data_IF_691507268522
#
_entry.id   IF_691507268522
#
_cell.length_a   1.000
_cell.length_b   1.000
_cell.length_c   1.000
_cell.angle_alpha   90.00
_cell.angle_beta   90.00
_cell.angle_gamma   90.00
#
_symmetry.space_group_name_H-M   'P 1'
#
loop_
_entity.id
_entity.type
_entity.pdbx_description
1 polymer ?
#
# COMPACT_ATOMS: atom_id res chain seq x y z
N UNK A 1 28.13 -24.65 4.48
CA UNK A 1 27.65 -23.70 5.22
C UNK A 1 28.55 -23.00 6.09
N UNK A 2 30.09 -22.70 6.36
CA UNK A 2 30.53 -21.71 7.53
C UNK A 2 30.86 -20.56 6.72
N UNK A 3 30.97 -21.00 4.76
CA UNK A 3 31.32 -19.82 4.42
C UNK A 3 30.10 -18.93 4.01
N UNK A 4 29.11 -19.25 3.94
CA UNK A 4 27.57 -18.90 3.86
C UNK A 4 27.32 -17.88 5.41
N UNK A 5 27.23 -18.41 6.67
CA UNK A 5 27.29 -18.11 7.65
C UNK A 5 28.20 -16.87 7.72
N UNK A 6 29.00 -17.01 7.21
CA UNK A 6 30.52 -15.62 7.53
C UNK A 6 29.80 -14.90 6.71
N UNK A 7 29.48 -15.38 5.88
CA UNK A 7 29.44 -14.20 4.12
C UNK A 7 28.21 -13.27 5.15
N UNK A 8 26.98 -13.85 5.81
CA UNK A 8 25.64 -13.42 6.02
C UNK A 8 26.07 -12.25 7.08
N UNK A 9 26.83 -12.78 8.18
CA UNK A 9 27.48 -11.99 9.37
C UNK A 9 28.28 -11.11 8.70
N UNK A 10 29.02 -11.03 8.07
CA UNK A 10 29.44 -9.82 6.87
C UNK A 10 28.92 -8.97 6.14
N UNK A 11 27.98 -9.32 5.82
CA UNK A 11 26.78 -8.64 5.33
C UNK A 11 26.01 -7.87 6.45
N UNK A 12 25.73 -8.30 7.73
CA UNK A 12 24.56 -8.05 8.36
C UNK A 12 25.40 -6.62 9.00
N UNK A 13 26.59 -7.09 9.08
CA UNK A 13 27.53 -5.84 10.22
C UNK A 13 28.03 -4.63 8.85
N UNK A 14 28.57 -4.90 7.55
CA UNK A 14 28.18 -4.10 6.53
C UNK A 14 27.16 -3.34 6.44
N UNK A 15 25.92 -3.66 6.50
CA UNK A 15 24.45 -3.11 6.31
C UNK A 15 24.29 -2.14 7.42
N UNK A 16 24.68 -2.90 9.08
CA UNK A 16 24.32 -1.86 10.00
C UNK A 16 25.36 -0.78 9.96
N UNK A 17 26.78 -0.73 9.21
CA UNK A 17 27.66 0.10 8.91
C UNK A 17 27.08 1.38 8.38
N UNK A 18 27.06 0.98 7.06
CA UNK A 18 26.70 1.58 6.07
C UNK A 18 24.95 2.48 6.33
N UNK A 19 24.47 1.63 7.58
CA UNK A 19 22.98 2.18 7.73
C UNK A 19 23.02 3.46 8.92
N UNK A 20 24.05 3.49 9.73
CA UNK A 20 24.70 3.88 10.72
C UNK A 20 25.32 5.09 9.93
N UNK A 21 26.24 4.91 9.11
CA UNK A 21 27.03 6.54 8.47
C UNK A 21 26.05 7.06 7.35
N UNK A 22 25.14 6.19 7.16
CA UNK A 22 24.52 7.33 6.20
C UNK A 22 22.95 8.31 6.95
N UNK A 23 22.47 7.54 7.71
CA UNK A 23 21.62 7.81 9.11
C UNK A 23 22.59 9.47 9.69
N UNK A 24 23.91 9.17 10.02
CA UNK A 24 24.67 10.03 10.67
C UNK A 24 25.03 11.10 10.04
N UNK A 25 24.75 10.80 8.50
CA UNK A 25 25.14 11.72 7.45
C UNK A 25 24.18 12.58 6.81
N UNK A 26 23.06 11.85 6.88
CA UNK A 26 21.68 12.92 7.04
C UNK A 26 21.30 13.91 8.00
N UNK A 27 21.95 13.71 8.91
CA UNK A 27 21.72 14.35 10.01
C UNK A 27 22.30 16.15 9.77
N UNK A 28 23.66 15.91 9.04
CA UNK A 28 24.27 17.01 8.65
C UNK A 28 24.66 17.82 7.52
N UNK A 29 23.94 16.28 6.44
CA UNK A 29 24.19 16.85 4.64
C UNK A 29 22.92 16.59 4.36
N UNK A 30 22.01 17.92 3.50
CA UNK A 30 21.07 16.72 2.95
C UNK A 30 20.82 16.01 1.79
N UNK A 31 22.27 15.93 1.29
CA UNK A 31 22.38 15.03 0.21
C UNK A 31 22.80 13.82 0.53
N UNK A 32 21.90 12.42 -0.01
CA UNK A 32 22.65 11.36 0.86
C UNK A 32 23.11 10.14 -0.37
N UNK A 33 24.30 10.55 -1.02
CA UNK A 33 24.28 9.39 -2.18
C UNK A 33 24.59 7.59 -2.02
N UNK A 34 24.44 7.51 -0.27
CA UNK A 34 24.70 6.69 -0.02
C UNK A 34 23.29 5.59 -0.24
N UNK A 35 22.03 5.97 0.42
CA UNK A 35 20.87 5.68 0.15
C UNK A 35 20.53 4.60 -0.82
N UNK A 36 20.88 4.61 -1.91
CA UNK A 36 20.65 3.31 -2.92
C UNK A 36 21.27 2.09 -2.62
N UNK A 37 22.75 2.03 -2.43
CA UNK A 37 23.77 1.80 -1.84
C UNK A 37 23.52 0.29 -0.95
N UNK A 38 22.42 1.52 0.40
CA UNK A 38 22.72 0.93 1.70
C UNK A 38 20.93 0.01 1.82
N UNK A 39 19.72 0.34 0.65
CA UNK A 39 18.86 -0.40 0.19
C UNK A 39 19.36 -1.77 -0.45
N UNK A 40 20.26 -1.87 -1.59
CA UNK A 40 20.74 -2.96 -1.77
C UNK A 40 21.36 -3.85 -0.90
N UNK A 41 22.18 -3.66 0.09
CA UNK A 41 22.78 -3.96 1.03
C UNK A 41 21.78 -4.61 1.54
N UNK A 42 20.91 -4.37 2.37
CA UNK A 42 19.67 -4.59 3.51
C UNK A 42 19.19 -5.29 3.03
N UNK A 43 18.53 -5.28 1.49
CA UNK A 43 17.56 -6.25 0.75
C UNK A 43 18.51 -7.63 0.79
N UNK A 44 20.03 -7.32 0.30
CA UNK A 44 20.53 -8.59 0.54
C UNK A 44 20.42 -9.55 1.74
N UNK A 45 21.16 -8.67 2.50
CA UNK A 45 20.80 -9.51 3.95
C UNK A 45 19.47 -10.21 4.30
N UNK A 46 18.44 -9.56 4.19
CA UNK A 46 16.34 -9.99 4.35
C UNK A 46 16.87 -11.21 3.26
N UNK A 47 17.44 -10.85 2.02
CA UNK A 47 17.51 -12.75 1.19
C UNK A 47 18.12 -13.30 1.65
N UNK A 48 19.51 -13.16 1.92
CA UNK A 48 20.03 -14.25 2.96
C UNK A 48 19.93 -14.94 4.31
N UNK A 49 18.71 -14.03 4.98
CA UNK A 49 18.34 -14.55 6.13
C UNK A 49 17.47 -15.81 5.86
N UNK A 50 16.66 -15.65 5.02
CA UNK A 50 15.70 -16.72 4.59
C UNK A 50 16.43 -18.34 4.57
N UNK A 51 17.32 -18.30 3.44
CA UNK A 51 18.36 -19.95 3.46
C UNK A 51 18.84 -20.25 4.79
N UNK A 52 19.41 -18.84 5.40
CA UNK A 52 20.06 -18.75 6.88
C UNK A 52 19.02 -19.57 7.80
N UNK A 53 17.75 -18.87 8.35
CA UNK A 53 17.09 -19.58 8.99
C UNK A 53 16.72 -20.98 9.01
N UNK A 54 16.34 -21.35 7.61
CA UNK A 54 15.85 -22.69 6.83
C UNK A 54 17.57 -23.87 7.46
N UNK A 55 18.43 -23.39 7.19
CA UNK A 55 19.75 -24.12 7.41
C UNK A 55 19.69 -24.11 9.06
N UNK A 56 19.02 -23.38 10.14
CA UNK A 56 19.03 -24.09 11.48
C UNK A 56 18.38 -25.18 11.16
N UNK A 57 17.58 -25.51 10.81
CA UNK A 57 16.79 -26.93 11.40
C UNK A 57 17.53 -28.12 10.88
N UNK A 58 18.18 -27.71 9.76
CA UNK A 58 19.25 -28.99 8.72
C UNK A 58 20.67 -28.67 9.63
N UNK A 59 21.64 -27.99 9.46
CA UNK A 59 22.55 -27.86 10.01
C UNK A 59 22.82 -27.77 11.94
N UNK A 60 22.89 -28.80 12.13
CA UNK A 60 22.98 -28.17 13.90
C UNK A 60 24.24 -27.47 14.45
N UNK A 61 24.91 -27.50 13.75
CA UNK A 61 26.22 -26.76 13.66
C UNK A 61 26.60 -25.29 13.70
N UNK A 62 25.17 -24.48 13.36
CA UNK A 62 24.78 -23.59 13.57
C UNK A 62 24.34 -22.70 14.77
N UNK A 63 25.31 -21.90 15.32
CA UNK A 63 24.51 -20.91 16.49
C UNK A 63 23.55 -20.89 16.26
N UNK A 64 22.25 -21.04 16.75
CA UNK A 64 21.16 -20.57 17.41
C UNK A 64 20.97 -19.14 17.59
N UNK A 65 21.73 -19.40 19.02
CA UNK A 65 22.02 -18.25 19.94
C UNK A 65 22.69 -16.77 19.04
N UNK A 66 23.32 -17.21 18.25
CA UNK A 66 23.54 -16.31 17.52
C UNK A 66 23.18 -15.68 16.03
N UNK A 67 22.33 -16.60 15.43
CA UNK A 67 21.65 -16.47 13.90
C UNK A 67 20.32 -15.89 14.27
N UNK A 68 19.81 -16.26 15.51
CA UNK A 68 18.15 -16.14 15.13
C UNK A 68 17.78 -14.75 15.81
N UNK A 69 18.68 -14.03 16.73
CA UNK A 69 18.42 -12.87 17.15
C UNK A 69 18.94 -11.90 16.10
N UNK A 70 19.86 -11.92 15.15
CA UNK A 70 19.90 -11.52 13.77
C UNK A 70 18.92 -11.25 12.88
N UNK A 71 18.21 -12.46 12.75
CA UNK A 71 17.08 -13.06 11.86
C UNK A 71 16.29 -12.48 12.03
N UNK A 72 16.01 -12.42 13.46
CA UNK A 72 14.71 -11.54 13.49
C UNK A 72 14.86 -10.05 13.96
N UNK A 73 16.11 -9.24 14.27
CA UNK A 73 16.13 -8.12 13.83
C UNK A 73 16.07 -7.50 12.80
N UNK A 74 16.66 -8.42 11.75
CA UNK A 74 16.26 -8.17 10.37
C UNK A 74 14.98 -7.96 9.34
N UNK A 75 13.98 -8.84 10.04
CA UNK A 75 12.70 -8.37 9.49
C UNK A 75 12.17 -7.73 11.10
N UNK A 76 12.37 -7.54 11.66
CA UNK A 76 11.79 -6.68 12.56
C UNK A 76 11.83 -5.26 12.33
N UNK A 77 12.97 -4.88 11.96
CA UNK A 77 13.25 -3.36 11.46
C UNK A 77 12.07 -2.82 10.60
N UNK A 78 11.97 -3.56 9.44
CA UNK A 78 10.90 -3.24 8.77
C UNK A 78 9.67 -2.54 9.03
N UNK A 79 9.17 -4.31 10.09
CA UNK A 79 7.65 -4.30 10.26
C UNK A 79 7.40 -3.33 11.36
N UNK A 80 8.21 -2.89 12.13
CA UNK A 80 8.55 -2.16 13.74
C UNK A 80 7.64 -0.74 12.99
N UNK A 81 8.42 -0.27 11.87
CA UNK A 81 7.84 1.50 11.40
C UNK A 81 6.51 0.79 10.97
N UNK A 82 6.53 -0.45 10.24
CA UNK A 82 5.28 -0.65 9.80
C UNK A 82 3.98 -0.25 10.73
N UNK A 83 4.36 -1.62 11.95
CA UNK A 83 3.30 -1.46 13.09
C UNK A 83 3.04 -0.51 13.67
N UNK A 84 4.35 0.34 13.76
CA UNK A 84 4.31 1.60 14.89
C UNK A 84 4.78 2.64 13.63
N UNK A 85 3.86 3.13 13.27
CA UNK A 85 4.48 4.55 12.21
C UNK A 85 4.72 5.66 12.92
N UNK A 86 4.95 5.71 14.03
CA UNK A 86 5.09 6.72 14.66
C UNK A 86 6.79 6.47 15.14
N UNK A 87 7.35 5.71 15.15
CA UNK A 87 9.05 5.22 15.12
C UNK A 87 9.64 5.67 14.04
N UNK A 88 9.08 5.52 12.16
CA UNK A 88 9.26 6.42 10.94
C UNK A 88 9.58 7.53 11.45
N UNK A 89 8.97 8.44 12.44
CA UNK A 89 9.11 9.95 12.01
C UNK A 89 9.83 10.44 13.19
N UNK A 90 10.28 9.65 13.63
CA UNK A 90 11.40 9.94 15.08
C UNK A 90 12.76 9.91 15.01
N UNK A 91 13.23 11.08 14.53
CA UNK A 91 14.59 11.50 13.52
C UNK A 91 15.87 10.24 14.57
N UNK A 92 15.70 9.90 15.49
CA UNK A 92 16.93 9.00 15.82
C UNK A 92 17.02 7.74 15.83
N UNK A 93 15.44 6.83 15.19
CA UNK A 93 14.77 5.99 15.24
C UNK A 93 16.25 5.18 14.10
N UNK A 94 16.54 5.84 13.16
CA UNK A 94 17.24 4.93 11.77
C UNK A 94 19.03 5.05 12.97
N UNK A 95 19.62 5.93 13.52
CA UNK A 95 20.93 6.07 14.03
C UNK A 95 20.62 4.95 14.98
N UNK A 96 19.64 5.04 15.89
CA UNK A 96 19.57 3.72 16.83
C UNK A 96 19.39 2.35 16.27
N UNK A 97 18.63 1.89 15.72
CA UNK A 97 18.42 0.70 14.89
C UNK A 97 19.88 0.46 14.30
N UNK A 98 20.43 1.25 13.74
CA UNK A 98 21.42 0.71 12.61
C UNK A 98 22.66 0.69 13.93
N UNK A 99 23.11 1.13 14.82
CA UNK A 99 23.41 0.54 16.30
C UNK A 99 23.54 -0.26 16.99
N UNK A 100 22.22 -0.35 17.12
CA UNK A 100 21.54 -1.68 17.90
C UNK A 100 22.46 -2.53 16.76
N UNK A 101 22.10 -3.20 15.44
CA UNK A 101 22.19 -3.94 14.58
C UNK A 101 24.13 -3.79 14.68
N UNK A 102 25.04 -3.27 14.98
CA UNK A 102 26.38 -3.20 14.64
C UNK A 102 26.61 -3.59 16.13
N UNK A 103 25.95 -3.65 17.52
CA UNK A 103 25.73 -3.91 18.63
C UNK A 103 25.63 -5.15 18.99
N UNK A 104 24.70 -5.62 18.32
CA UNK A 104 23.90 -6.83 18.29
C UNK A 104 24.81 -8.02 17.51
N UNK A 105 25.83 -7.64 16.50
CA UNK A 105 26.23 -8.37 15.50
C UNK A 105 27.19 -8.82 16.00
N UNK A 106 28.48 -7.56 17.13
CA UNK A 106 29.04 -7.66 17.11
C UNK A 106 29.61 -8.34 18.85
N UNK A 107 28.39 -8.05 19.49
CA UNK A 107 28.12 -9.11 20.55
C UNK A 107 28.11 -10.59 20.49
N UNK A 108 27.20 -10.47 19.80
CA UNK A 108 26.96 -12.18 19.56
C UNK A 108 28.45 -13.07 19.06
N UNK A 109 29.01 -12.15 18.09
CA UNK A 109 30.26 -12.95 17.40
C UNK A 109 31.33 -13.01 18.60
N UNK A 110 31.56 -12.05 19.29
CA UNK A 110 32.20 -11.71 20.64
C UNK A 110 32.40 -13.03 21.14
N UNK A 111 30.99 -13.75 21.19
CA UNK A 111 31.07 -14.69 22.48
C UNK A 111 31.85 -16.15 21.99
N UNK A 112 32.10 -15.99 21.22
CA UNK A 112 32.71 -16.57 20.06
C UNK A 112 34.70 -17.04 20.59
N UNK A 113 34.78 -15.89 20.96
CA UNK A 113 36.06 -15.29 21.01
C UNK A 113 36.91 -15.23 22.51
N UNK A 114 37.90 -15.37 23.24
CA UNK A 114 38.41 -14.56 24.29
C UNK A 114 39.22 -13.71 24.14
N UNK A 115 39.34 -13.72 22.73
CA UNK A 115 40.16 -12.29 22.25
C UNK A 115 39.50 -10.77 21.78
N UNK A 116 39.94 -10.18 22.33
CA UNK A 116 39.05 -8.74 22.04
C UNK A 116 39.30 -8.31 20.27
N UNK A 117 40.50 -9.04 19.95
CA UNK A 117 41.36 -9.12 18.39
C UNK A 117 40.80 -9.74 17.19
N UNK A 118 40.13 -10.98 18.12
CA UNK A 118 39.19 -12.05 17.12
C UNK A 118 38.63 -11.43 15.75
N UNK A 119 38.65 -11.89 14.59
CA UNK A 119 38.08 -12.19 13.60
C UNK A 119 36.44 -12.14 13.53
N UNK A 120 35.66 -10.82 12.49
CA UNK A 120 34.19 -11.10 12.82
C UNK A 120 33.66 -12.00 12.07
N UNK A 121 34.01 -13.23 12.13
CA UNK A 121 33.70 -14.64 11.77
C UNK A 121 33.50 -15.79 12.39
N UNK A 122 32.93 -17.33 12.23
CA UNK A 122 33.22 -18.21 13.24
C UNK A 122 34.40 -18.92 12.44
N UNK A 123 34.89 -19.44 14.45
CA UNK A 123 35.52 -20.62 14.26
C UNK A 123 35.45 -21.86 13.49
N UNK A 124 35.88 -22.37 12.68
CA UNK A 124 36.50 -23.80 12.22
C UNK A 124 35.45 -24.70 12.97
N UNK A 125 36.28 -25.13 14.08
CA UNK A 125 36.04 -25.96 14.89
C UNK A 125 34.43 -26.25 15.23
N UNK A 126 33.55 -24.91 15.20
CA UNK A 126 32.19 -25.26 15.31
C UNK A 126 31.56 -25.50 14.26
N UNK A 127 32.08 -26.15 13.10
CA UNK A 127 31.53 -26.70 11.87
C UNK A 127 32.43 -28.25 11.69
N UNK A 128 32.98 -28.98 12.85
CA UNK A 128 33.41 -30.09 13.24
C UNK A 128 32.05 -30.94 13.61
N UNK A 129 32.49 -32.09 12.96
CA UNK A 129 30.95 -33.38 13.02
C UNK A 129 30.09 -33.23 12.50
N UNK A 130 28.82 -33.94 12.11
CA UNK A 130 28.05 -34.01 11.58
C UNK A 130 27.00 -33.09 11.84
N UNK A 131 26.76 -32.89 10.39
CA UNK A 131 26.00 -31.63 9.68
C UNK A 131 24.11 -31.80 10.43
N UNK A 132 23.66 -33.01 9.98
CA UNK A 132 22.28 -33.59 10.12
C UNK A 132 22.29 -33.90 11.55
N UNK A 133 20.84 -33.54 12.02
CA UNK A 133 20.29 -34.03 13.24
C UNK A 133 18.67 -34.18 13.20
N UNK A 134 18.14 -35.29 13.54
CA UNK A 134 16.82 -35.84 12.95
C UNK A 134 16.52 -34.47 14.61
N UNK A 135 16.46 -35.23 15.69
CA UNK A 135 15.72 -34.34 16.73
C UNK A 135 15.80 -32.63 17.05
N UNK A 136 17.17 -32.16 15.96
CA UNK A 136 17.21 -30.85 15.67
C UNK A 136 16.19 -30.53 14.87
N UNK A 137 16.15 -31.62 13.47
CA UNK A 137 15.30 -30.99 12.46
C UNK A 137 13.71 -30.99 12.95
N UNK A 138 13.25 -32.51 13.48
CA UNK A 138 12.04 -32.31 13.82
C UNK A 138 11.64 -30.58 15.19
N UNK A 139 12.33 -30.58 16.01
CA UNK A 139 12.23 -29.70 17.12
C UNK A 139 12.04 -28.23 16.16
N UNK A 140 12.76 -27.93 15.46
CA UNK A 140 12.27 -26.68 14.46
C UNK A 140 11.50 -26.82 13.52
N UNK A 141 11.06 -28.07 13.07
CA UNK A 141 9.78 -27.81 12.33
C UNK A 141 8.81 -27.86 12.99
N UNK A 142 8.43 -28.39 14.37
CA UNK A 142 7.40 -28.60 15.58
C UNK A 142 7.29 -26.97 15.92
N UNK A 143 8.44 -25.87 16.24
CA UNK A 143 8.13 -24.70 16.58
C UNK A 143 7.48 -23.60 15.33
N UNK A 144 8.00 -24.18 14.01
CA UNK A 144 7.84 -23.78 12.55
C UNK A 144 6.49 -23.95 12.69
N UNK A 145 5.46 -25.13 12.40
CA UNK A 145 4.29 -25.38 12.75
C UNK A 145 3.49 -24.15 13.30
N UNK A 146 4.19 -23.96 14.60
CA UNK A 146 3.03 -23.06 15.05
C UNK A 146 3.19 -21.09 14.35
N UNK A 147 4.82 -20.62 14.54
CA UNK A 147 5.12 -19.53 14.39
C UNK A 147 5.02 -19.26 12.67
N UNK A 148 5.33 -20.03 11.57
CA UNK A 148 5.40 -20.18 10.18
C UNK A 148 3.88 -19.43 9.30
N UNK A 149 3.01 -19.67 10.02
CA UNK A 149 1.55 -19.27 9.74
C UNK A 149 1.36 -17.99 10.52
N UNK A 150 1.57 -17.25 11.43
CA UNK A 150 1.90 -16.08 11.86
C UNK A 150 2.35 -15.04 11.04
N UNK A 151 3.78 -15.58 11.01
CA UNK A 151 5.13 -14.76 10.22
C UNK A 151 4.52 -14.47 8.50
N UNK A 152 3.83 -15.86 8.23
CA UNK A 152 3.40 -15.59 6.76
C UNK A 152 2.06 -14.85 6.26
N UNK A 153 1.10 -14.55 7.33
CA UNK A 153 0.19 -13.33 7.56
C UNK A 153 0.52 -12.37 7.59
N UNK A 154 1.50 -12.13 8.78
CA UNK A 154 2.19 -10.87 8.35
C UNK A 154 2.85 -10.26 8.00
N UNK A 155 4.20 -11.05 6.90
CA UNK A 155 4.36 -10.87 5.97
C UNK A 155 3.38 -10.52 4.33
N UNK A 156 2.28 -11.39 4.62
CA UNK A 156 1.77 -11.18 3.65
C UNK A 156 0.88 -10.44 3.28
N UNK A 157 0.60 -9.20 4.98
CA UNK A 157 -0.17 -8.33 4.89
C UNK A 157 0.48 -6.97 5.10
N UNK A 158 2.18 -7.45 5.32
CA UNK A 158 3.08 -5.95 5.05
C UNK A 158 3.28 -6.10 3.48
N UNK A 159 3.66 -7.11 2.89
CA UNK A 159 3.69 -6.92 0.96
C UNK A 159 2.72 -6.46 0.60
N UNK A 160 1.33 -6.91 1.14
CA UNK A 160 0.16 -5.96 0.67
C UNK A 160 -0.12 -4.52 0.73
N UNK A 161 0.61 -4.02 2.00
CA UNK A 161 0.40 -2.64 2.47
C UNK A 161 1.38 -2.06 1.43
N UNK A 162 2.82 -2.37 1.05
CA UNK A 162 3.99 -1.96 0.71
C UNK A 162 3.57 -1.61 -1.08
N UNK A 163 2.80 -2.87 -1.85
CA UNK A 163 2.24 -2.43 -2.56
C UNK A 163 1.08 -1.52 -3.18
N UNK A 164 0.42 -1.95 -2.22
CA UNK A 164 -0.64 -0.76 -2.07
C UNK A 164 -0.41 0.41 -2.05
N UNK A 165 0.30 0.62 -1.02
CA UNK A 165 1.06 2.12 -1.22
C UNK A 165 1.85 2.76 -2.36
N UNK A 166 2.67 1.81 -2.81
CA UNK A 166 3.37 2.23 -4.39
C UNK A 166 2.27 2.52 -5.10
N UNK A 167 1.36 1.89 -5.69
CA UNK A 167 0.46 1.42 -6.29
C UNK A 167 -0.50 2.97 -6.31
N UNK A 168 -0.55 3.67 -4.99
CA UNK A 168 -1.74 4.21 -4.74
C UNK A 168 -1.27 5.58 -4.82
N UNK A 169 0.26 5.98 -4.11
CA UNK A 169 0.93 6.94 -4.04
C UNK A 169 0.78 7.18 -2.85
N UNK A 170 0.36 6.33 -1.82
CA UNK A 170 -0.03 6.21 -0.42
C UNK A 170 -1.14 7.02 -0.04
N UNK A 171 -2.05 6.61 -0.89
CA UNK A 171 -3.60 7.02 -0.77
C UNK A 171 -4.52 5.98 -0.03
N UNK A 172 -3.33 4.25 -0.60
CA UNK A 172 -4.58 3.75 0.35
C UNK A 172 -3.16 2.77 1.39
N UNK A 173 -3.40 2.67 2.79
CA UNK A 173 -2.98 1.76 3.27
C UNK A 173 -3.40 0.50 4.13
N UNK A 174 -2.94 -0.25 4.20
CA UNK A 174 -3.16 -1.72 4.92
C UNK A 174 -2.25 -1.95 5.88
N UNK A 175 -2.84 -1.73 7.31
CA UNK A 175 -2.52 -1.86 8.68
C UNK A 175 -3.07 -3.65 9.17
N UNK A 176 -2.90 -3.73 10.57
CA UNK A 176 -3.57 -4.93 11.23
C UNK A 176 -4.45 -4.80 11.45
N UNK A 177 -4.93 -3.73 11.74
CA UNK A 177 -6.50 -2.99 11.97
C UNK A 177 -7.59 -3.28 10.91
N UNK A 178 -6.78 -2.95 9.71
CA UNK A 178 -7.54 -2.44 8.74
C UNK A 178 -7.27 -1.36 7.35
N UNK A 179 -8.23 -1.21 6.17
CA UNK A 179 -7.35 -0.93 4.97
C UNK A 179 -7.23 0.90 5.30
N UNK A 180 -6.85 2.00 5.28
CA UNK A 180 -6.88 3.07 5.32
C UNK A 180 -6.73 4.06 3.88
N UNK A 181 -7.71 5.00 3.89
CA UNK A 181 -7.44 6.05 2.66
C UNK A 181 -7.26 7.51 3.36
N UNK A 182 -6.13 7.93 2.76
CA UNK A 182 -5.66 8.80 2.43
C UNK A 182 -6.53 10.19 1.98
N UNK A 183 -6.64 11.57 2.84
CA UNK A 183 -7.14 12.56 1.93
C UNK A 183 -5.80 13.53 2.16
N UNK A 184 -5.29 14.09 1.13
CA UNK A 184 -4.32 15.17 0.93
C UNK A 184 -4.81 16.70 0.50
N UNK A 185 -4.65 17.45 1.22
CA UNK A 185 -5.08 19.40 1.37
C UNK A 185 -3.89 19.80 0.23
N UNK A 186 -3.76 19.99 -1.06
CA UNK A 186 -2.60 21.13 -1.96
C UNK A 186 -3.35 22.42 -2.12
N UNK A 187 -2.05 23.31 -2.01
CA UNK A 187 -2.44 24.79 -2.13
C UNK A 187 -1.14 25.30 -3.08
N UNK A 188 -2.21 26.71 -4.30
CA UNK A 188 -1.26 27.49 -4.89
C UNK A 188 -2.05 28.68 -4.47
N UNK A 189 -1.22 29.94 -3.95
CA UNK A 189 -1.66 30.85 -3.74
C UNK A 189 -3.18 30.91 -2.75
N UNK A 190 -4.45 31.57 -3.54
CA UNK A 190 -5.49 31.23 -2.84
C UNK A 190 -6.51 30.06 -2.94
N UNK A 191 -5.68 28.84 -4.23
CA UNK A 191 -6.82 28.07 -4.63
C UNK A 191 -6.09 27.03 -3.50
N UNK A 192 -6.96 25.62 -3.56
CA UNK A 192 -6.89 24.83 -2.41
C UNK A 192 -7.76 23.41 -3.76
N UNK A 193 -6.78 22.22 -3.72
CA UNK A 193 -7.02 21.12 -4.33
C UNK A 193 -7.17 20.11 -3.06
N UNK A 194 -8.15 19.26 -2.55
CA UNK A 194 -8.23 18.46 -1.79
C UNK A 194 -8.35 16.78 -3.02
N UNK A 195 -7.60 16.45 -2.68
CA UNK A 195 -7.70 14.93 -3.06
C UNK A 195 -8.41 13.96 -2.04
N UNK A 196 -9.22 13.04 -1.94
CA UNK A 196 -9.80 12.21 -1.34
C UNK A 196 -9.65 10.42 -1.68
N UNK A 197 -8.66 9.47 -1.55
CA UNK A 197 -8.84 8.16 -2.35
C UNK A 197 -10.10 7.47 -1.75
N UNK A 198 -10.85 7.00 -2.76
CA UNK A 198 -12.14 6.22 -2.45
C UNK A 198 -11.14 4.86 -2.75
N UNK A 199 -12.52 4.22 -1.56
CA UNK A 199 -13.13 2.81 -2.56
C UNK A 199 -14.31 2.23 -2.78
N UNK A 200 -14.43 1.83 -3.70
CA UNK A 200 -15.82 1.43 -3.88
C UNK A 200 -16.87 0.57 -2.60
N UNK A 201 -16.22 -0.19 -1.76
CA UNK A 201 -16.72 -0.99 -0.46
C UNK A 201 -16.05 -0.65 0.65
N UNK A 202 -16.86 0.17 1.51
CA UNK A 202 -15.71 0.72 2.70
C UNK A 202 -17.21 0.80 3.96
N UNK A 203 -16.89 1.29 5.07
CA UNK A 203 -17.46 1.75 6.31
C UNK A 203 -18.68 2.48 5.71
N UNK A 204 -19.49 2.75 6.62
CA UNK A 204 -20.74 4.29 5.79
C UNK A 204 -20.05 5.59 6.60
N UNK A 205 -19.56 5.09 7.59
CA UNK A 205 -18.83 6.31 8.65
C UNK A 205 -17.90 6.89 8.25
N UNK A 206 -17.11 5.72 6.68
CA UNK A 206 -15.78 6.59 6.43
C UNK A 206 -16.69 7.07 4.64
N UNK A 207 -17.74 7.20 4.47
CA UNK A 207 -18.28 7.62 2.87
C UNK A 207 -19.10 9.11 3.70
N UNK A 208 -19.75 9.04 4.80
CA UNK A 208 -20.03 9.97 5.43
C UNK A 208 -19.08 11.31 5.98
N UNK A 209 -17.63 10.28 6.47
CA UNK A 209 -16.93 11.50 6.53
C UNK A 209 -16.33 12.29 5.46
N UNK A 210 -16.19 11.57 4.30
CA UNK A 210 -15.89 12.04 2.99
C UNK A 210 -16.40 13.27 2.23
N UNK A 211 -18.04 12.66 2.66
CA UNK A 211 -18.82 14.21 2.25
C UNK A 211 -18.64 14.62 3.16
N UNK A 212 -18.26 15.00 4.19
CA UNK A 212 -18.25 16.49 5.01
C UNK A 212 -16.67 17.25 4.35
N UNK A 213 -16.28 16.27 3.50
CA UNK A 213 -14.76 17.32 3.16
C UNK A 213 -15.11 18.75 2.35
N UNK A 214 -16.39 18.51 1.31
CA UNK A 214 -16.86 19.86 0.48
C UNK A 214 -17.27 20.91 1.24
N UNK A 215 -16.59 22.07 1.54
CA UNK A 215 -16.80 23.39 2.25
C UNK A 215 -17.72 23.75 1.22
N UNK A 216 -18.89 24.36 1.44
CA UNK A 216 -19.51 24.88 1.05
C UNK A 216 -18.96 26.58 0.19
N UNK A 217 -19.96 27.41 -0.95
CA UNK A 217 -19.30 27.82 -1.22
C UNK A 217 -18.78 27.80 -2.80
N UNK A 218 -17.96 28.59 -2.99
CA UNK A 218 -17.01 28.36 -4.11
C UNK A 218 -16.29 27.42 -4.47
N UNK A 219 -16.83 26.04 -4.55
CA UNK A 219 -16.30 24.42 -4.49
C UNK A 219 -16.88 24.23 -5.71
N UNK A 220 -15.83 23.10 -6.29
CA UNK A 220 -16.42 22.46 -7.15
C UNK A 220 -16.04 20.45 -6.81
N UNK A 221 -16.82 19.74 -7.04
CA UNK A 221 -16.05 18.62 -6.90
C UNK A 221 -15.88 18.06 -7.99
N UNK A 222 -15.29 16.74 -8.70
CA UNK A 222 -15.08 16.57 -9.88
C UNK A 222 -14.99 14.96 -9.86
N UNK A 223 -16.46 14.69 -9.74
CA UNK A 223 -16.78 13.41 -9.22
C UNK A 223 -16.51 12.06 -10.14
N UNK A 224 -15.67 11.00 -9.45
CA UNK A 224 -15.53 9.51 -10.49
C UNK A 224 -16.98 9.07 -10.46
N UNK A 225 -16.78 8.29 -12.26
CA UNK A 225 -18.25 7.77 -12.17
C UNK A 225 -18.42 7.58 -13.98
N UNK A 226 -17.96 6.30 -13.94
CA UNK A 226 -18.55 6.33 -15.29
C UNK A 226 -19.59 5.56 -15.49
N UNK A 227 -19.86 6.38 -17.09
CA UNK A 227 -21.28 6.17 -17.71
C UNK A 227 -21.49 5.46 -18.31
N UNK A 228 -22.67 4.69 -18.78
CA UNK A 228 -22.63 4.48 -19.94
C UNK A 228 -24.05 4.53 -20.73
N UNK A 229 -24.21 5.06 -21.43
CA UNK A 229 -25.16 6.07 -21.67
C UNK A 229 -25.37 4.92 -23.09
N UNK A 230 -24.93 4.02 -23.90
CA UNK A 230 -25.08 3.52 -24.70
C UNK A 230 -25.54 1.97 -24.51
N UNK A 231 -24.68 1.62 -23.14
CA UNK A 231 -25.95 0.49 -22.75
C UNK A 231 -24.60 -0.82 -23.01
N UNK A 232 -23.57 -0.50 -23.68
CA UNK A 232 -22.38 -1.26 -24.01
C UNK A 232 -22.09 -2.89 -23.20
N UNK A 233 -22.02 -2.22 -22.04
CA UNK A 233 -21.98 -3.03 -20.77
C UNK A 233 -23.23 -4.16 -20.95
N UNK A 234 -22.76 -5.49 -21.51
CA UNK A 234 -23.82 -6.45 -21.03
C UNK A 234 -23.63 -6.94 -19.73
N UNK A 235 -23.40 -7.35 -18.47
CA UNK A 235 -22.80 -7.14 -17.06
C UNK A 235 -22.68 -6.42 -16.30
N UNK A 236 -23.27 -5.42 -16.28
CA UNK A 236 -23.32 -4.44 -14.72
C UNK A 236 -22.98 -5.25 -13.53
N UNK A 237 -21.76 -4.69 -13.19
CA UNK A 237 -21.27 -5.16 -11.91
C UNK A 237 -21.97 -4.00 -10.96
N UNK A 238 -22.92 -5.30 -9.84
CA UNK A 238 -23.27 -4.25 -8.23
C UNK A 238 -22.08 -4.57 -6.87
N UNK A 239 -21.87 -3.56 -6.41
CA UNK A 239 -21.52 -3.32 -5.24
C UNK A 239 -21.91 -3.57 -4.27
N UNK A 240 -23.59 -3.39 -3.86
CA UNK A 240 -24.23 -3.63 -2.84
C UNK A 240 -23.50 -5.24 -2.34
N UNK A 241 -23.79 -6.33 -3.32
CA UNK A 241 -24.06 -7.92 -3.05
C UNK A 241 -22.92 -8.00 -2.07
N UNK A 242 -21.15 -7.42 -2.76
CA UNK A 242 -20.24 -7.78 -1.77
C UNK A 242 -20.30 -6.76 -0.47
N UNK A 243 -21.25 -5.89 -0.18
CA UNK A 243 -20.67 -4.86 0.54
C UNK A 243 -21.71 -5.51 1.56
N UNK A 244 -23.04 -5.90 1.07
CA UNK A 244 -24.04 -6.29 2.28
C UNK A 244 -22.99 -7.74 3.12
N UNK A 245 -22.33 -8.83 2.17
CA UNK A 245 -22.30 -9.47 2.93
C UNK A 245 -21.51 -9.69 3.75
N UNK A 246 -20.12 -8.28 3.34
CA UNK A 246 -19.10 -8.09 4.28
C UNK A 246 -19.86 -7.10 5.90
N UNK A 247 -21.20 -6.83 5.49
CA UNK A 247 -21.75 -5.52 6.57
C UNK A 247 -20.86 -4.17 5.90
N UNK A 248 -20.29 -3.79 5.24
CA UNK A 248 -20.01 -2.90 4.59
C UNK A 248 -21.00 -1.66 3.71
N UNK A 249 -20.86 -0.56 2.99
CA UNK A 249 -21.56 0.23 2.57
C UNK A 249 -20.74 0.22 1.22
N UNK A 250 -21.22 0.28 0.08
CA UNK A 250 -21.05 0.70 -1.53
C UNK A 250 -21.28 2.08 -2.04
N UNK A 251 -20.20 2.54 -3.09
CA UNK A 251 -19.97 4.14 -3.24
C UNK A 251 -21.07 4.71 -4.22
N UNK A 252 -22.18 3.75 -4.49
CA UNK A 252 -23.10 3.65 -5.75
C UNK A 252 -23.86 5.06 -5.88
N UNK A 253 -23.87 5.26 -4.78
CA UNK A 253 -24.42 7.44 -5.01
C UNK A 253 -23.89 7.95 -4.95
N UNK A 254 -23.44 9.17 -5.78
CA UNK A 254 -23.20 10.35 -5.79
C UNK A 254 -23.42 10.70 -3.95
N UNK A 255 -22.00 10.95 -3.19
CA UNK A 255 -22.07 11.09 -1.67
C UNK A 255 -21.90 12.83 -1.47
N UNK A 256 -21.85 13.56 -2.38
CA UNK A 256 -22.18 14.77 -2.09
C UNK A 256 -23.44 15.32 -2.41
N UNK A 257 -24.21 16.34 -1.64
CA UNK A 257 -24.69 16.74 -1.87
C UNK A 257 -24.49 18.29 -2.70
N UNK A 258 -25.19 17.94 -3.77
CA UNK A 258 -24.77 19.35 -4.45
C UNK A 258 -25.29 19.86 -5.90
N UNK A 259 -25.25 20.95 -6.47
CA UNK A 259 -25.94 21.07 -8.01
C UNK A 259 -24.98 20.13 -9.16
N UNK A 260 -25.39 19.61 -9.58
CA UNK A 260 -25.05 18.60 -10.69
C UNK A 260 -24.55 19.86 -12.32
N UNK A 261 -23.63 19.83 -12.61
CA UNK A 261 -23.07 20.55 -13.85
C UNK A 261 -22.45 20.12 -14.65
N UNK A 262 -22.46 20.71 -16.19
CA UNK A 262 -22.00 19.83 -17.27
C UNK A 262 -20.88 20.75 -17.78
N UNK A 263 -19.70 19.92 -18.41
CA UNK A 263 -18.66 20.69 -18.29
C UNK A 263 -18.59 22.08 -19.06
N UNK A 264 -19.52 22.61 -19.54
CA UNK A 264 -19.72 23.90 -20.53
C UNK A 264 -20.22 24.88 -19.07
N UNK A 265 -20.43 24.55 -17.90
CA UNK A 265 -21.21 25.64 -17.18
C UNK A 265 -20.15 25.28 -16.18
N UNK A 266 -18.98 25.03 -16.41
CA UNK A 266 -17.90 25.08 -15.00
C UNK A 266 -17.12 26.76 -15.09
N UNK A 267 -17.12 27.25 -16.07
CA UNK A 267 -17.07 28.53 -16.16
C UNK A 267 -17.98 29.51 -15.78
N UNK A 268 -19.05 29.27 -15.65
CA UNK A 268 -19.85 30.40 -15.17
C UNK A 268 -20.53 30.01 -14.18
N UNK A 269 -20.59 28.85 -13.70
CA UNK A 269 -21.35 28.42 -12.64
C UNK A 269 -20.57 28.83 -11.18
N UNK A 270 -19.26 28.91 -10.96
CA UNK A 270 -18.59 29.30 -9.45
C UNK A 270 -18.94 31.07 -9.48
N UNK A 271 -19.74 31.90 -10.73
CA UNK A 271 -19.68 33.33 -10.21
C UNK A 271 -21.04 33.50 -9.43
N UNK A 272 -21.63 32.36 -8.96
CA UNK A 272 -23.23 33.31 -8.35
C UNK A 272 -23.09 33.76 -7.07
N UNK A 273 -22.84 34.94 -6.99
CA UNK A 273 -22.82 35.66 -5.89
C UNK A 273 -24.04 36.25 -5.15
N UNK A 274 -24.73 34.86 -4.32
CA UNK A 274 -26.03 34.90 -3.22
C UNK A 274 -25.40 34.94 -2.12
N UNK A 275 -26.55 35.63 -1.44
CA UNK A 275 -26.33 35.69 -0.19
C UNK A 275 -26.48 34.79 1.24
N UNK A 276 -26.42 33.31 0.89
CA UNK A 276 -26.20 32.17 1.04
C UNK A 276 -24.98 31.27 0.71
N UNK A 277 -24.02 30.55 1.22
CA UNK A 277 -23.32 29.62 1.28
C UNK A 277 -23.54 28.55 -0.21
N UNK A 278 -23.57 28.95 -1.34
CA UNK A 278 -24.39 27.89 -2.59
C UNK A 278 -23.44 26.84 -2.28
N UNK A 279 -24.57 25.48 -2.55
CA UNK A 279 -24.15 24.27 -2.39
C UNK A 279 -23.48 23.85 -3.22
N UNK A 280 -21.77 23.08 -3.11
CA UNK A 280 -21.08 23.05 -4.13
C UNK A 280 -21.80 22.44 -5.01
N UNK A 281 -21.14 22.98 -6.67
CA UNK A 281 -21.00 22.07 -7.98
C UNK A 281 -20.46 20.92 -8.13
N UNK A 282 -21.24 20.33 -8.84
CA UNK A 282 -20.35 18.52 -8.95
C UNK A 282 -20.63 18.59 -10.66
N UNK A 283 -19.17 18.12 -11.07
CA UNK A 283 -18.81 17.63 -12.52
C UNK A 283 -18.86 16.30 -12.28
N UNK A 284 -19.24 15.57 -12.78
CA UNK A 284 -18.74 14.10 -13.39
C UNK A 284 -17.77 14.29 -14.32
N UNK A 285 -16.50 14.13 -14.00
CA UNK A 285 -15.55 14.14 -14.33
C UNK A 285 -14.67 13.48 -15.13
N UNK A 286 -15.28 12.18 -15.49
CA UNK A 286 -15.07 10.74 -16.01
C UNK A 286 -15.53 10.61 -17.66
N UNK A 287 -15.29 9.53 -18.11
CA UNK A 287 -15.41 9.02 -19.13
C UNK A 287 -17.01 8.43 -19.33
N UNK A 288 -17.35 7.98 -20.49
CA UNK A 288 -18.26 6.80 -20.82
C UNK A 288 -17.52 5.54 -21.09
N UNK A 289 -18.03 4.46 -20.69
CA UNK A 289 -17.88 3.17 -21.27
C UNK A 289 -17.52 2.57 -22.67
N UNK A 290 -18.37 3.67 -23.74
CA UNK A 290 -18.41 3.59 -24.87
C UNK A 290 -16.68 3.99 -25.62
N UNK A 291 -16.29 4.79 -24.89
CA UNK A 291 -14.58 4.99 -25.04
C UNK A 291 -13.86 4.00 -25.18
N UNK A 292 -14.20 2.93 -24.39
CA UNK A 292 -13.15 1.81 -23.34
C UNK A 292 -13.13 0.80 -24.99
N UNK A 293 -11.62 0.25 -24.77
CA UNK A 293 -11.09 -0.83 -26.16
C UNK A 293 -11.73 -1.97 -26.16
N UNK A 294 -11.69 -2.79 -26.88
CA UNK A 294 -12.44 -3.88 -26.45
C UNK A 294 -11.89 -4.78 -25.69
N UNK A 295 -10.70 -5.33 -24.86
CA UNK A 295 -9.78 -5.82 -24.41
C UNK A 295 -10.62 -5.20 -22.86
N UNK A 296 -10.66 -4.22 -22.49
CA UNK A 296 -11.27 -3.58 -21.83
C UNK A 296 -12.84 -3.87 -21.05
N UNK A 297 -13.74 -3.88 -21.97
CA UNK A 297 -14.69 -4.18 -22.40
C UNK A 297 -15.19 -5.61 -21.90
N UNK A 298 -14.49 -6.53 -22.46
CA UNK A 298 -14.21 -7.60 -22.10
C UNK A 298 -14.11 -8.31 -21.08
N UNK A 299 -12.75 -7.77 -20.52
CA UNK A 299 -12.80 -8.04 -19.11
C UNK A 299 -13.80 -7.73 -17.94
N UNK A 300 -14.89 -6.02 -18.58
CA UNK A 300 -15.60 -5.60 -17.02
C UNK A 300 -16.95 -6.48 -17.38
N UNK A 301 -17.42 -6.96 -18.64
CA UNK A 301 -18.43 -7.94 -19.19
C UNK A 301 -17.99 -9.37 -17.97
N UNK A 302 -17.11 -9.97 -18.42
CA UNK A 302 -16.18 -10.63 -16.83
C UNK A 302 -16.46 -11.31 -15.90
N UNK A 303 -15.98 -9.55 -15.20
CA UNK A 303 -15.87 -9.70 -13.93
C UNK A 303 -17.62 -9.27 -14.00
N UNK A 304 -18.63 -8.99 -14.18
CA UNK A 304 -19.98 -7.88 -14.33
C UNK A 304 -20.46 -9.60 -14.32
N UNK A 305 -19.96 -10.69 -14.98
CA UNK A 305 -20.68 -12.05 -15.08
C UNK A 305 -19.90 -13.12 -13.84
N UNK A 306 -19.35 -13.03 -13.60
CA UNK A 306 -18.74 -14.08 -12.43
C UNK A 306 -18.70 -13.25 -11.25
N UNK A 307 -18.67 -12.29 -11.21
CA UNK A 307 -19.28 -11.69 -9.52
C UNK A 307 -20.60 -12.06 -9.46
N UNK A 308 -21.68 -11.72 -10.24
CA UNK A 308 -23.01 -12.01 -10.06
C UNK A 308 -23.63 -13.49 -10.32
N UNK A 309 -23.17 -14.22 -11.08
CA UNK A 309 -23.72 -15.70 -11.52
C UNK A 309 -22.74 -16.33 -10.77
N UNK A 310 -22.38 -16.34 -9.45
CA UNK A 310 -21.60 -17.18 -8.33
C UNK A 310 -22.91 -17.13 -7.13
N UNK A 311 -22.74 -18.26 -6.76
CA UNK A 311 -23.29 -18.62 -5.39
C UNK A 311 -22.19 -17.94 -4.08
N UNK A 312 -21.13 -17.74 -4.62
CA UNK A 312 -20.46 -17.60 -3.43
C UNK A 312 -19.30 -16.22 -4.24
N UNK A 313 -18.92 -15.13 -3.61
CA UNK A 313 -18.67 -14.23 -4.23
C UNK A 313 -16.93 -14.68 -4.23
N UNK A 314 -16.23 -15.88 -3.20
CA UNK A 314 -14.99 -16.41 -3.25
C UNK A 314 -15.03 -17.45 -4.68
N UNK A 315 -16.43 -17.55 -4.73
CA UNK A 315 -16.49 -18.92 -6.29
C UNK A 315 -16.43 -17.55 -7.62
N UNK A 316 -16.79 -16.90 -7.45
CA UNK A 316 -17.05 -16.01 -8.32
C UNK A 316 -15.47 -15.13 -8.66
N UNK A 317 -14.78 -14.61 -7.64
CA UNK A 317 -13.37 -14.57 -7.74
C UNK A 317 -12.42 -15.20 -8.12
N UNK A 318 -12.59 -16.63 -7.82
CA UNK A 318 -11.75 -18.15 -8.45
C UNK A 318 -11.88 -18.00 -9.51
N UNK A 319 -13.18 -17.83 -10.42
CA UNK A 319 -13.64 -18.14 -11.56
C UNK A 319 -13.08 -17.17 -12.50
N UNK A 320 -12.97 -15.88 -12.03
CA UNK A 320 -12.42 -14.31 -12.91
C UNK A 320 -11.45 -14.49 -12.56
N UNK A 321 -10.27 -15.05 -11.74
CA UNK A 321 -9.27 -15.06 -11.81
C UNK A 321 -8.47 -16.37 -12.91
N UNK A 322 -9.37 -17.51 -13.09
CA UNK A 322 -9.02 -18.00 -13.73
C UNK A 322 -9.49 -18.26 -15.48
N UNK A 323 -10.68 -17.14 -15.82
CA UNK A 323 -10.70 -16.51 -16.77
C UNK A 323 -9.62 -15.53 -17.23
N UNK A 324 -9.18 -14.66 -16.58
CA UNK A 324 -7.99 -13.60 -16.33
C UNK A 324 -6.63 -14.80 -17.28
N UNK A 325 -6.54 -15.34 -16.31
CA UNK A 325 -5.24 -16.58 -16.45
C UNK A 325 -5.38 -17.10 -18.09
N UNK A 326 -6.44 -17.25 -18.68
CA UNK A 326 -6.88 -17.67 -19.93
C UNK A 326 -7.30 -17.00 -20.59
N UNK A 327 -7.37 -15.62 -20.82
CA UNK A 327 -8.06 -14.77 -21.63
C UNK A 327 -7.43 -13.54 -21.86
N UNK A 328 -6.47 -13.40 -20.44
CA UNK A 328 -5.88 -12.07 -20.73
C UNK A 328 -4.31 -11.75 -20.71
N UNK A 329 -3.37 -11.40 -22.00
CA UNK A 329 -2.27 -11.21 -21.99
C UNK A 329 -1.60 -9.95 -21.85
N UNK A 330 0.02 -9.96 -21.17
CA UNK A 330 0.59 -9.01 -20.70
C UNK A 330 0.20 -7.31 -22.03
N UNK A 331 -0.06 -7.91 -22.96
CA UNK A 331 -0.42 -6.36 -23.86
C UNK A 331 -2.00 -6.15 -23.52
N UNK A 332 -2.61 -7.04 -23.86
CA UNK A 332 -3.98 -6.36 -23.10
C UNK A 332 -4.66 -5.80 -21.59
N UNK A 333 -3.49 -6.24 -20.67
CA UNK A 333 -3.04 -5.67 -19.43
C UNK A 333 -2.85 -4.49 -19.79
N UNK A 334 -1.83 -3.93 -20.43
CA UNK A 334 -1.79 -2.58 -20.39
C UNK A 334 -2.39 -1.81 -21.47
N UNK A 335 -3.24 -2.11 -22.12
CA UNK A 335 -4.72 -1.90 -22.81
C UNK A 335 -5.45 -1.73 -21.72
N UNK A 336 -5.77 -2.54 -20.99
CA UNK A 336 -6.76 -1.95 -19.56
C UNK A 336 -6.33 -1.29 -19.04
N UNK A 337 -5.47 -0.83 -18.66
CA UNK A 337 -4.78 -0.27 -17.24
C UNK A 337 -4.26 1.22 -18.21
N UNK A 338 -4.27 1.73 -19.49
CA UNK A 338 -4.43 2.62 -19.80
C UNK A 338 -5.68 3.01 -19.82
N UNK A 339 -7.14 2.00 -20.03
CA UNK A 339 -8.25 2.89 -20.39
C UNK A 339 -8.94 2.93 -18.65
N UNK A 340 -8.33 2.14 -17.61
CA UNK A 340 -9.40 1.96 -16.30
C UNK A 340 -8.27 3.29 -15.73
N UNK A 341 -7.06 3.47 -15.89
CA UNK A 341 -6.31 4.51 -15.07
C UNK A 341 -6.13 5.94 -15.86
N UNK A 342 -5.39 5.63 -16.94
CA UNK A 342 -4.41 6.98 -17.58
C UNK A 342 -5.32 7.92 -18.18
N UNK A 343 -6.29 7.20 -19.22
CA UNK A 343 -7.35 8.22 -19.80
C UNK A 343 -8.05 8.70 -19.11
N UNK A 344 -8.83 8.06 -17.96
CA UNK A 344 -9.70 8.84 -16.91
C UNK A 344 -8.77 9.85 -15.99
N UNK A 345 -7.67 9.26 -15.84
CA UNK A 345 -6.67 10.18 -15.12
C UNK A 345 -6.92 11.83 -16.01
N UNK A 346 -6.34 11.63 -17.32
CA UNK A 346 -6.45 12.78 -17.92
C UNK A 346 -7.58 13.35 -18.27
N UNK A 347 -8.85 12.87 -18.04
CA UNK A 347 -10.31 13.33 -18.20
C UNK A 347 -10.02 14.49 -16.58
N UNK A 348 -10.26 14.06 -15.90
CA UNK A 348 -10.26 14.17 -14.48
C UNK A 348 -9.32 15.54 -14.60
N UNK A 349 -7.86 15.61 -14.74
CA UNK A 349 -7.07 16.81 -14.96
C UNK A 349 -7.18 17.46 -16.01
N UNK A 350 -7.83 17.09 -17.21
CA UNK A 350 -8.00 18.22 -17.87
C UNK A 350 -9.40 18.96 -17.60
N UNK A 351 -10.18 19.20 -16.66
CA UNK A 351 -10.99 19.84 -16.22
C UNK A 351 -10.14 20.69 -15.12
N UNK A 352 -9.36 20.33 -14.43
CA UNK A 352 -8.89 21.16 -13.17
C UNK A 352 -8.65 22.43 -13.61
N UNK A 353 -7.49 22.25 -14.57
CA UNK A 353 -7.33 24.16 -15.10
C UNK A 353 -8.54 25.07 -15.29
N UNK A 354 -9.47 24.20 -15.76
CA UNK A 354 -10.82 24.95 -15.90
C UNK A 354 -11.45 25.44 -14.83
N UNK A 355 -11.32 24.54 -13.72
CA UNK A 355 -12.26 24.40 -12.52
C UNK A 355 -11.21 25.75 -11.48
N UNK A 356 -10.34 25.30 -11.60
CA UNK A 356 -9.13 26.39 -10.77
C UNK A 356 -9.10 27.64 -11.24
N UNK A 357 -10.09 28.02 -12.64
CA UNK A 357 -10.25 29.77 -12.70
C UNK A 357 -11.20 30.15 -11.69
N UNK A 358 -12.34 29.33 -11.99
CA UNK A 358 -13.45 30.06 -11.30
C UNK A 358 -13.99 29.57 -9.79
N UNK A 359 -13.43 28.51 -9.42
CA UNK A 359 -13.37 27.63 -8.11
C UNK A 359 -12.48 27.87 -7.32
N UNK A 360 -12.19 28.34 -6.18
CA UNK A 360 -11.36 28.68 -5.26
C UNK A 360 -10.91 26.97 -4.35
N UNK A 361 -11.83 25.98 -4.15
CA UNK A 361 -11.25 25.01 -3.30
C UNK A 361 -12.20 24.03 -4.79
N UNK A 362 -11.31 23.39 -5.47
CA UNK A 362 -11.88 21.71 -6.01
C UNK A 362 -11.61 21.02 -5.18
N UNK A 363 -12.61 20.02 -5.06
CA UNK A 363 -12.15 18.12 -4.54
C UNK A 363 -12.75 16.87 -5.62
N UNK A 364 -11.39 16.43 -5.32
CA UNK A 364 -11.47 14.99 -6.37
C UNK A 364 -11.68 13.77 -5.53
N UNK A 365 -12.47 13.29 -5.48
CA UNK A 365 -12.94 11.91 -4.44
C UNK A 365 -12.73 10.57 -5.52
N UNK A 366 -12.04 10.49 -5.50
CA UNK A 366 -11.90 9.08 -6.59
C UNK A 366 -10.62 7.88 -6.36
N UNK A 367 -11.25 6.42 -7.10
CA UNK A 367 -10.65 5.48 -6.72
C UNK A 367 -9.25 5.70 -6.48
N UNK A 368 -8.47 5.27 -4.89
CA UNK A 368 -7.15 5.50 -4.66
C UNK A 368 -5.74 5.04 -5.74
N UNK A 369 -6.21 4.38 -6.65
CA UNK A 369 -5.18 3.74 -7.56
C UNK A 369 -5.23 5.02 -8.64
N UNK A 370 -6.08 5.75 -8.94
CA UNK A 370 -6.02 7.21 -10.02
C UNK A 370 -5.18 8.02 -8.90
N UNK A 371 -4.85 7.95 -7.64
CA UNK A 371 -4.46 9.42 -6.95
C UNK A 371 -2.92 9.86 -7.57
N UNK A 372 -2.46 8.30 -7.33
CA UNK A 372 -0.82 8.81 -8.25
C UNK A 372 -0.96 9.80 -8.98
N UNK A 373 -1.47 9.46 -10.02
CA UNK A 373 -1.43 9.98 -11.15
C UNK A 373 -1.84 11.75 -11.08
N UNK A 374 -2.56 11.87 -10.63
CA UNK A 374 -3.62 13.07 -10.31
C UNK A 374 -2.76 13.91 -9.63
N UNK A 375 -2.25 13.21 -8.20
CA UNK A 375 -1.42 14.00 -7.79
C UNK A 375 -0.35 14.68 -8.16
N UNK A 376 0.51 14.07 -9.37
CA UNK A 376 1.74 14.25 -9.69
C UNK A 376 1.27 15.18 -10.82
N UNK A 377 0.55 15.14 -11.51
CA UNK A 377 -0.47 16.34 -12.13
C UNK A 377 -0.29 17.81 -11.54
N UNK A 378 -1.15 17.26 -10.25
CA UNK A 378 -1.15 18.73 -9.15
C UNK A 378 0.42 19.68 -8.95
N UNK A 379 1.22 18.37 -8.49
CA UNK A 379 2.98 18.69 -8.16
C UNK A 379 3.60 19.71 -8.97
N UNK A 380 3.35 19.33 -10.66
CA UNK A 380 3.49 19.55 -11.77
C UNK A 380 2.80 20.97 -11.65
N UNK A 381 2.11 21.04 -11.40
CA UNK A 381 1.64 22.43 -11.38
C UNK A 381 2.21 23.66 -10.18
N UNK A 382 2.76 23.11 -9.29
CA UNK A 382 3.31 24.10 -8.51
C UNK A 382 2.12 23.95 -7.08
N UNK A 383 1.67 23.01 -7.15
CA UNK A 383 0.66 22.80 -6.00
C UNK A 383 1.38 22.37 -4.94
N UNK A 384 1.42 22.57 -3.62
CA UNK A 384 2.37 21.92 -2.18
C UNK A 384 0.98 20.83 -1.86
N UNK A 385 1.84 20.42 -0.98
CA UNK A 385 0.94 19.39 0.18
C UNK A 385 1.01 20.39 1.02
N UNK A 386 0.12 20.42 1.35
CA UNK A 386 -0.46 21.21 3.59
C UNK A 386 -0.96 20.23 4.15
N UNK A 387 -1.60 19.43 4.10
CA UNK A 387 -2.08 18.42 4.81
C UNK A 387 -2.22 17.44 4.50
N UNK A 388 -1.87 16.22 5.22
CA UNK A 388 -2.93 14.64 5.22
C UNK A 388 -3.34 14.29 6.15
N UNK A 389 -4.48 13.29 5.98
CA UNK A 389 -5.31 12.70 6.86
C UNK A 389 -5.33 11.75 6.55
N UNK A 390 -5.36 10.35 7.27
CA UNK A 390 -5.68 9.25 7.30
C UNK A 390 -7.39 8.40 7.76
N UNK A 391 -7.83 7.99 6.97
CA UNK A 391 -9.30 7.17 7.76
C UNK A 391 -9.42 6.09 7.35
N UNK A 392 -9.59 5.16 8.40
CA UNK A 392 -10.01 3.68 8.43
C UNK A 392 -11.52 3.92 7.48
N UNK A 393 -10.87 3.08 6.25
CA UNK A 393 -12.46 2.67 5.07
C UNK A 393 -13.10 1.17 5.19
N UNK A 394 -11.92 0.31 6.18
CA UNK A 394 -12.79 -1.10 6.61
C UNK A 394 -11.72 -1.36 7.88
N UNK A 395 -12.79 -1.73 8.94
CA UNK A 395 -11.93 -2.64 10.37
C UNK A 395 -11.60 -4.22 9.96
N UNK A 396 -11.02 -4.58 9.80
CA UNK A 396 -10.91 -6.46 9.63
C UNK A 396 -11.71 -7.23 11.28
N UNK A 397 -11.56 -6.33 12.70
CA UNK A 397 -12.68 -6.87 13.20
C UNK A 397 -13.63 -6.86 12.95
N UNK A 398 -14.48 -6.02 12.62
CA UNK A 398 -16.05 -5.75 12.05
C UNK A 398 -16.36 -6.77 11.05
N UNK A 399 -15.78 -6.97 10.00
CA UNK A 399 -15.67 -7.23 9.05
C UNK A 399 -16.24 -9.55 9.13
N UNK A 400 -14.75 -9.87 10.51
CA UNK A 400 -14.29 -11.05 10.90
C UNK A 400 -15.82 -11.60 11.46
N UNK A 401 -16.36 -10.03 12.70
CA UNK A 401 -17.30 -9.93 13.63
C UNK A 401 -18.69 -10.43 12.88
N UNK A 402 -18.97 -9.84 11.35
CA UNK A 402 -20.24 -10.30 10.70
C UNK A 402 -20.56 -11.72 10.36
N UNK A 403 -19.63 -12.29 9.93
CA UNK A 403 -18.99 -13.35 9.33
C UNK A 403 -19.77 -14.50 10.30
N UNK A 404 -19.24 -14.03 11.21
CA UNK A 404 -19.09 -15.66 12.31
C UNK A 404 -20.75 -15.05 13.14
N UNK A 405 -21.63 -14.09 12.97
CA UNK A 405 -22.90 -13.59 12.88
C UNK A 405 -24.25 -14.59 12.54
N UNK A 406 -23.94 -15.12 11.43
CA UNK A 406 -24.55 -16.02 10.05
C UNK A 406 -24.46 -17.18 10.46
N UNK A 407 -23.79 -18.09 11.08
CA UNK A 407 -23.58 -19.35 11.61
C UNK A 407 -24.32 -19.83 12.13
N UNK A 408 -25.55 -19.27 13.41
CA UNK A 408 -26.53 -19.96 14.22
C UNK A 408 -28.14 -20.54 13.41
#
# INVERSE_FOLDING_TARGET
MRFFANLFLLLFLADGSLSLLDELASLFFPLVPISGLRGLLANAVILAAVPLYLSLGIDRRLPKRLFLPLILFVFWCPLSVWIFPVLGTLKLYGPFMAALQLGLGTFLVSRFYDNPQAPLTLPPALFEGPCFDLRNTLAFVGVNVLVLPAALATASLFFANSYATEATGGFMNIAPRGLYMAERTYRRGDRTVKLAGMIHIGEKEYYDEVARLVPPGNTVVLAEGVTDEKGKLKNKFDYKNVANLLGLASQEKLLFKGRLIEPKDLETAGKSGGKEPAAPDILRADVDVSVFRQETMMLLDAMGKELRGNPSTVDGLLKLNRWAEQNITPAMYAVIMDDILQRRNQVVVGYLDRALKSYRTVVIPWGALHMKGIEAELLKRGFVLQEEKKRLSVDFKRVLSHNSGDSK
#
